data_IF_783878714846
#
_entry.id   IF_783878714846
#
_cell.length_a   1.000
_cell.length_b   1.000
_cell.length_c   1.000
_cell.angle_alpha   90.00
_cell.angle_beta   90.00
_cell.angle_gamma   90.00
#
_symmetry.space_group_name_H-M   'P 1'
#
loop_
_entity.id
_entity.type
_entity.pdbx_description
1 polymer ?
#
# COMPACT_ATOMS: atom_id res chain seq x y z
N UNK A 1 -7.11 -26.48 34.08
CA UNK A 1 -6.42 -25.46 33.34
C UNK A 1 -7.81 -24.95 31.89
N UNK A 2 -8.04 -23.75 32.16
CA UNK A 2 -9.34 -23.59 31.49
C UNK A 2 -8.66 -23.20 30.03
N UNK A 3 -9.09 -24.41 29.42
CA UNK A 3 -8.77 -24.86 27.68
C UNK A 3 -9.07 -23.45 26.77
N UNK A 4 -10.12 -23.03 27.11
CA UNK A 4 -10.95 -21.67 26.25
C UNK A 4 -9.64 -20.39 26.67
N UNK A 5 -8.53 -20.54 27.49
CA UNK A 5 -7.87 -19.50 27.72
C UNK A 5 -6.52 -19.73 27.22
N UNK A 6 -6.33 -20.77 27.04
CA UNK A 6 -4.94 -21.28 25.97
C UNK A 6 -4.94 -21.14 24.87
N UNK A 7 -6.31 -21.22 23.95
CA UNK A 7 -6.34 -21.43 22.83
C UNK A 7 -7.04 -19.77 22.31
N UNK A 8 -7.38 -18.88 23.49
CA UNK A 8 -7.41 -17.83 22.95
C UNK A 8 -6.46 -16.65 23.01
N UNK A 9 -5.49 -17.26 23.89
CA UNK A 9 -3.92 -16.96 23.36
C UNK A 9 -3.29 -16.74 22.44
N UNK A 10 -3.44 -18.43 22.01
CA UNK A 10 -2.63 -18.98 20.91
C UNK A 10 -3.68 -18.07 19.81
N UNK A 11 -4.77 -17.84 19.59
CA UNK A 11 -5.64 -17.32 18.44
C UNK A 11 -5.02 -15.82 18.49
N UNK A 12 -5.15 -15.07 19.44
CA UNK A 12 -4.60 -13.90 19.57
C UNK A 12 -2.74 -13.41 19.07
N UNK A 13 -2.26 -14.75 19.92
CA UNK A 13 -0.60 -14.39 19.04
C UNK A 13 -0.70 -14.34 17.66
N UNK A 14 -1.07 -15.33 16.85
CA UNK A 14 -1.30 -16.12 15.52
C UNK A 14 -1.60 -14.25 15.00
N UNK A 15 -2.94 -13.64 15.41
CA UNK A 15 -3.52 -12.80 15.08
C UNK A 15 -2.14 -11.45 14.40
N UNK A 16 -1.85 -11.06 16.27
CA UNK A 16 -0.56 -10.19 15.62
C UNK A 16 0.61 -10.90 15.17
N UNK A 17 0.67 -12.04 15.13
CA UNK A 17 1.91 -12.45 13.89
C UNK A 17 1.64 -12.12 12.62
N UNK A 18 0.59 -12.43 12.42
CA UNK A 18 0.29 -13.13 10.53
C UNK A 18 -0.49 -11.43 10.11
N UNK A 19 -1.24 -10.44 10.96
CA UNK A 19 -1.89 -9.12 10.78
C UNK A 19 -0.71 -7.76 10.96
N UNK A 20 -0.68 -7.74 9.83
CA UNK A 20 -0.05 -6.07 9.64
C UNK A 20 -0.81 -4.71 9.38
N UNK A 21 -0.15 -3.69 9.92
CA UNK A 21 -0.96 -2.09 9.53
C UNK A 21 -0.84 -2.02 8.14
N UNK A 22 -1.80 -1.38 7.74
CA UNK A 22 -2.17 -1.19 5.98
C UNK A 22 -2.85 0.06 6.00
N UNK A 23 -2.35 1.15 5.45
CA UNK A 23 -3.26 2.48 4.82
C UNK A 23 -4.04 2.19 3.34
N UNK A 24 -5.27 2.16 3.69
CA UNK A 24 -6.08 2.34 2.37
C UNK A 24 -6.13 0.56 1.76
N UNK A 25 -6.59 0.35 0.56
CA UNK A 25 -6.74 -0.71 -0.10
C UNK A 25 -5.04 -0.67 -0.58
N UNK A 26 -5.00 -2.95 -0.80
CA UNK A 26 -3.97 -3.20 -1.06
C UNK A 26 -3.33 -2.71 -2.57
N UNK A 27 -4.66 -2.77 -3.61
CA UNK A 27 -4.54 -2.71 -5.45
C UNK A 27 -3.71 -1.33 -5.27
N UNK A 28 -4.26 -0.19 -4.83
CA UNK A 28 -3.32 0.87 -5.00
C UNK A 28 -2.49 1.40 -4.44
N UNK A 29 -2.42 0.81 -2.84
CA UNK A 29 -1.20 0.30 -2.38
C UNK A 29 0.06 -0.45 -2.68
N UNK A 30 -0.05 -1.60 -3.36
CA UNK A 30 0.81 -2.07 -4.21
C UNK A 30 1.22 -1.23 -5.26
N UNK A 31 0.42 -0.79 -6.18
CA UNK A 31 1.15 0.07 -7.23
C UNK A 31 2.27 1.32 -6.89
N UNK A 32 1.41 1.77 -5.59
CA UNK A 32 2.08 3.01 -4.81
C UNK A 32 3.46 2.44 -4.02
N UNK A 33 3.76 1.86 -3.81
CA UNK A 33 4.60 1.43 -3.23
C UNK A 33 5.80 0.62 -4.23
N UNK A 34 5.14 -0.11 -5.24
CA UNK A 34 6.35 -0.11 -6.95
C UNK A 34 6.80 0.95 -7.32
N UNK A 35 5.53 2.04 -7.29
CA UNK A 35 6.15 3.44 -7.72
C UNK A 35 7.49 4.01 -7.01
N UNK A 36 7.05 4.08 -5.38
CA UNK A 36 8.13 4.72 -4.23
C UNK A 36 9.49 3.89 -4.70
N UNK A 37 9.36 2.52 -5.13
CA UNK A 37 10.70 1.98 -4.82
C UNK A 37 11.88 2.70 -6.40
N UNK A 38 11.02 3.10 -7.04
CA UNK A 38 12.18 3.67 -8.43
C UNK A 38 12.69 4.60 -8.46
N UNK A 39 12.68 5.55 -7.93
CA UNK A 39 13.13 6.96 -7.62
C UNK A 39 15.11 5.99 -6.81
N UNK A 40 14.53 5.38 -5.73
CA UNK A 40 15.80 4.76 -5.24
C UNK A 40 16.71 4.09 -6.91
N UNK A 41 16.26 3.62 -7.25
CA UNK A 41 17.16 2.79 -8.19
C UNK A 41 17.73 4.02 -9.35
N UNK A 42 17.04 4.91 -9.88
CA UNK A 42 17.18 5.79 -10.88
C UNK A 42 17.59 6.71 -9.99
N UNK A 43 18.22 6.82 -9.05
CA UNK A 43 18.97 8.40 -8.46
C UNK A 43 17.90 9.78 -8.59
N UNK A 44 16.57 9.64 -9.22
CA UNK A 44 16.06 10.84 -9.80
C UNK A 44 14.61 10.12 -9.86
N UNK A 45 13.97 11.22 -9.77
CA UNK A 45 12.04 11.33 -10.37
C UNK A 45 11.91 10.56 -11.81
N UNK A 46 11.37 9.72 -11.22
CA UNK A 46 10.82 9.30 -13.43
C UNK A 46 9.98 10.34 -13.75
N UNK A 47 10.20 10.41 -15.10
CA UNK A 47 9.67 11.28 -16.03
C UNK A 47 8.37 10.48 -16.75
N UNK A 48 8.17 8.93 -16.82
CA UNK A 48 7.27 8.11 -17.07
C UNK A 48 7.11 7.26 -16.38
N UNK A 49 6.00 6.83 -16.00
CA UNK A 49 5.42 5.48 -15.59
C UNK A 49 5.04 4.83 -16.29
N UNK A 50 5.26 3.18 -16.55
CA UNK A 50 4.14 2.44 -17.22
C UNK A 50 4.31 1.20 -16.29
N UNK A 51 2.88 0.92 -15.24
CA UNK A 51 2.48 0.28 -14.88
C UNK A 51 1.56 -1.38 -15.80
N UNK A 52 2.57 -2.30 -15.54
CA UNK A 52 1.66 -3.09 -15.71
C UNK A 52 0.95 -3.86 -14.49
N UNK A 53 0.06 -4.43 -14.60
CA UNK A 53 -0.60 -4.75 -13.45
C UNK A 53 -2.10 -6.02 -14.11
N UNK A 54 -2.39 -7.02 -13.20
CA UNK A 54 -3.29 -7.79 -13.94
C UNK A 54 -4.48 -7.65 -13.61
N UNK A 55 -5.45 -8.02 -14.60
CA UNK A 55 -6.49 -7.74 -14.83
C UNK A 55 -7.58 -7.79 -13.88
N UNK A 56 -7.31 -8.41 -12.59
CA UNK A 56 -7.70 -8.10 -11.27
C UNK A 56 -7.16 -7.23 -10.45
N UNK A 57 -5.84 -6.65 -10.27
CA UNK A 57 -5.19 -5.82 -9.75
C UNK A 57 -5.91 -3.82 -10.33
N UNK A 58 -6.30 -4.67 -11.82
CA UNK A 58 -6.81 -3.07 -12.26
C UNK A 58 -8.08 -3.00 -12.40
N UNK A 59 -9.08 -3.96 -11.93
CA UNK A 59 -10.46 -3.97 -11.59
C UNK A 59 -10.90 -3.39 -10.73
N UNK A 60 -10.28 -3.97 -9.53
CA UNK A 60 -10.21 -3.91 -7.96
C UNK A 60 -9.57 -2.77 -7.59
N UNK A 61 -8.71 -1.92 -8.11
CA UNK A 61 -7.48 -0.93 -7.74
C UNK A 61 -8.34 0.50 -8.04
N UNK A 62 -9.28 0.27 -9.63
CA UNK A 62 -9.40 1.51 -10.39
C UNK A 62 -10.56 2.71 -9.83
N UNK A 63 -11.43 1.83 -9.30
CA UNK A 63 -12.30 3.14 -8.45
C UNK A 63 -12.27 3.10 -7.13
N UNK A 64 -10.94 3.02 -6.21
CA UNK A 64 -10.71 2.99 -5.00
C UNK A 64 -9.66 3.86 -5.02
N UNK A 65 -10.66 4.86 -3.59
CA UNK A 65 -9.53 5.86 -3.26
C UNK A 65 -8.02 5.89 -2.91
N UNK A 66 -7.12 6.50 -3.26
CA UNK A 66 -5.77 6.92 -2.74
C UNK A 66 -5.82 7.31 -1.67
N UNK A 67 -5.16 6.76 -0.52
CA UNK A 67 -4.55 7.79 1.16
C UNK A 67 -3.93 9.15 0.82
N UNK A 68 -4.62 9.76 1.36
CA UNK A 68 -4.31 11.27 1.30
C UNK A 68 -4.55 12.48 -0.11
N UNK A 69 -4.84 11.77 -0.99
CA UNK A 69 -5.16 12.65 -2.22
C UNK A 69 -6.50 13.62 -2.80
N UNK A 70 -7.24 12.77 -1.62
CA UNK A 70 -9.04 13.00 -2.12
C UNK A 70 -9.22 12.43 -3.54
N UNK A 71 -8.89 11.70 -4.21
CA UNK A 71 -8.54 11.20 -5.13
C UNK A 71 -8.30 9.12 -5.27
N UNK A 72 -9.09 9.17 -6.84
CA UNK A 72 -9.48 7.28 -6.93
C UNK A 72 -8.05 7.08 -7.90
N UNK A 73 -7.93 5.60 -8.24
CA UNK A 73 -7.56 5.24 -9.18
C UNK A 73 -6.07 4.92 -8.89
N UNK A 74 -5.94 4.05 -10.17
CA UNK A 74 -4.36 3.48 -10.33
C UNK A 74 -3.30 4.41 -11.11
N UNK A 75 -3.71 5.47 -11.78
CA UNK A 75 -2.49 7.03 -12.18
C UNK A 75 -2.30 7.27 -10.83
N UNK A 76 -3.08 7.61 -10.23
CA UNK A 76 -3.07 8.61 -9.13
C UNK A 76 -2.00 7.73 -8.22
N UNK A 77 -2.31 6.58 -8.05
CA UNK A 77 -1.85 5.79 -6.67
C UNK A 77 -0.28 5.54 -7.23
N UNK A 78 0.00 5.15 -8.52
CA UNK A 78 1.08 5.58 -9.43
C UNK A 78 2.33 6.34 -8.90
N UNK A 79 1.63 7.77 -9.63
CA UNK A 79 2.42 9.29 -9.16
C UNK A 79 2.39 9.46 -8.20
N UNK A 80 1.60 9.13 -7.42
CA UNK A 80 2.16 10.04 -5.51
C UNK A 80 2.67 8.93 -5.13
N UNK A 81 2.88 7.34 -5.56
CA UNK A 81 4.16 6.67 -4.71
C UNK A 81 5.35 6.98 -5.26
N UNK A 82 5.87 7.17 -6.49
CA UNK A 82 6.63 7.97 -7.29
C UNK A 82 7.23 9.14 -6.89
N UNK A 83 6.66 9.89 -6.40
CA UNK A 83 6.70 11.47 -5.83
C UNK A 83 7.52 11.07 -4.25
N UNK A 84 6.13 11.05 -3.84
CA UNK A 84 6.40 11.06 -1.99
C UNK A 84 6.06 9.67 -1.20
N UNK A 85 5.79 8.63 -2.01
CA UNK A 85 5.47 7.54 -1.23
C UNK A 85 6.89 6.75 -0.66
N UNK A 86 7.07 6.85 0.47
CA UNK A 86 8.16 6.08 1.02
C UNK A 86 8.28 4.45 1.58
N UNK A 87 9.58 4.27 0.80
CA UNK A 87 9.48 3.11 -0.31
C UNK A 87 9.60 2.08 1.22
N UNK A 88 10.08 2.44 2.07
CA UNK A 88 10.17 1.77 3.61
C UNK A 88 9.39 1.08 4.40
N UNK A 89 8.12 2.24 3.57
CA UNK A 89 6.38 1.82 4.17
C UNK A 89 5.53 0.74 4.45
N UNK A 90 6.49 0.00 2.92
CA UNK A 90 4.96 -1.30 2.97
C UNK A 90 4.07 -0.84 2.47
N UNK A 91 3.03 -1.42 3.45
CA UNK A 91 1.63 -1.16 3.06
C UNK A 91 1.07 0.44 3.93
N UNK A 92 2.03 0.69 4.21
CA UNK A 92 1.82 2.23 5.15
C UNK A 92 2.59 3.21 3.74
N UNK A 93 3.24 2.45 2.70
CA UNK A 93 3.69 3.82 1.70
C UNK A 93 3.55 4.94 2.08
N UNK A 94 2.04 5.37 1.95
CA UNK A 94 1.26 6.69 1.52
C UNK A 94 1.42 7.56 2.75
N UNK A 95 1.73 6.80 4.03
CA UNK A 95 1.35 7.26 5.60
C UNK A 95 1.54 8.92 5.79
N UNK A 96 2.42 9.64 5.18
CA UNK A 96 2.79 10.72 4.74
C UNK A 96 2.05 11.56 3.99
N UNK A 97 1.39 11.02 3.08
CA UNK A 97 0.79 12.18 2.00
C UNK A 97 -0.72 12.70 2.47
N UNK A 98 -0.38 14.00 3.15
CA UNK A 98 -1.58 15.07 3.55
C UNK A 98 -2.42 15.89 2.13
N UNK A 99 -3.73 16.12 2.50
CA UNK A 99 -4.21 17.24 1.19
C UNK A 99 -3.87 18.39 1.81
N UNK A 100 -2.98 18.94 1.44
CA UNK A 100 -2.26 20.59 1.66
C UNK A 100 -2.08 21.28 0.19
#
# INVERSE_FOLDING_TARGET
MNINNELSQAILATVQQEVVPALGCTEPVSLALASAVAPQYLGALPDRIEAKVSPNLMKNGMGVTVPGTGTVGLTMAAAIGAIGGDPNGGLEVLKHITAE
#
